data_IF_493526185463
#
_entry.id   IF_493526185463
#
_cell.length_a   1.000
_cell.length_b   1.000
_cell.length_c   1.000
_cell.angle_alpha   90.00
_cell.angle_beta   90.00
_cell.angle_gamma   90.00
#
_symmetry.space_group_name_H-M   'P 1'
#
loop_
_entity.id
_entity.type
_entity.pdbx_description
1 polymer ?
#
# COMPACT_ATOMS: atom_id res chain seq x y z
N UNK A 1 -24.64 2.63 5.67
CA UNK A 1 -23.92 3.92 6.02
C UNK A 1 -22.67 3.75 5.47
N UNK A 2 -21.92 4.72 6.10
CA UNK A 2 -20.66 5.13 4.87
C UNK A 2 -19.13 3.83 5.27
N UNK A 3 -18.70 3.00 4.59
CA UNK A 3 -17.60 2.09 5.09
C UNK A 3 -16.44 2.68 5.21
N UNK A 4 -15.82 1.89 6.37
CA UNK A 4 -14.75 2.64 6.97
C UNK A 4 -13.08 1.86 6.21
N UNK A 5 -12.55 2.78 5.79
CA UNK A 5 -11.04 2.65 5.37
C UNK A 5 -9.82 2.70 5.92
N UNK A 6 -8.84 1.95 5.63
CA UNK A 6 -7.39 2.14 6.92
C UNK A 6 -6.61 1.86 5.64
N UNK A 7 -6.24 3.22 5.39
CA UNK A 7 -4.62 3.17 4.74
C UNK A 7 -3.03 3.02 5.30
N UNK A 8 -2.69 2.68 5.49
CA UNK A 8 -1.39 1.99 6.29
C UNK A 8 -0.26 3.31 5.37
N UNK A 9 0.37 3.84 6.01
CA UNK A 9 1.37 5.14 5.66
C UNK A 9 0.60 6.31 4.79
N UNK A 10 -0.86 5.96 5.04
CA UNK A 10 -1.85 6.86 4.38
C UNK A 10 -1.33 8.34 4.75
N UNK A 11 -0.48 9.37 5.09
CA UNK A 11 -0.06 10.51 5.11
C UNK A 11 0.77 10.88 4.68
N UNK A 12 1.42 10.68 3.51
CA UNK A 12 2.45 10.87 2.36
C UNK A 12 2.29 10.13 1.23
N UNK A 13 2.89 10.96 0.10
CA UNK A 13 2.86 10.22 -1.25
C UNK A 13 1.81 9.48 -1.98
N UNK A 14 1.85 8.31 -2.53
CA UNK A 14 0.44 7.55 -2.57
C UNK A 14 -0.49 7.59 -1.92
N UNK A 15 0.26 7.06 -0.14
CA UNK A 15 -1.06 6.84 0.97
C UNK A 15 -1.46 8.05 0.75
N UNK A 16 -1.34 9.14 0.68
CA UNK A 16 -2.33 10.40 1.20
C UNK A 16 -3.05 10.45 0.03
N UNK A 17 -2.61 10.57 -1.20
CA UNK A 17 -3.49 10.28 -2.63
C UNK A 17 -4.82 9.32 -1.98
N UNK A 18 -4.14 8.21 -2.36
CA UNK A 18 -5.51 7.15 -1.85
C UNK A 18 -6.63 7.37 -0.64
N UNK A 19 -5.74 7.91 0.24
CA UNK A 19 -6.50 8.59 1.68
C UNK A 19 -7.47 9.29 1.12
N UNK A 20 -6.99 10.87 0.37
CA UNK A 20 -8.11 12.02 0.00
C UNK A 20 -8.80 11.23 -0.59
N UNK A 21 -8.61 10.39 -2.05
CA UNK A 21 -9.49 9.54 -3.04
C UNK A 21 -10.66 8.89 -2.35
N UNK A 22 -10.26 8.00 -1.45
CA UNK A 22 -11.31 7.67 -0.33
C UNK A 22 -12.07 8.40 0.31
N UNK A 23 -11.86 9.31 0.78
CA UNK A 23 -12.54 10.28 1.62
C UNK A 23 -13.43 11.06 0.76
N UNK A 24 -12.84 11.53 -0.74
CA UNK A 24 -13.65 12.51 -1.93
C UNK A 24 -14.98 11.34 -2.02
N UNK A 25 -15.16 9.90 -1.95
CA UNK A 25 -16.07 9.31 -2.49
C UNK A 25 -16.71 8.57 -1.51
N UNK A 26 -16.36 9.33 -0.49
CA UNK A 26 -17.68 9.19 1.03
C UNK A 26 -17.16 7.93 1.96
N UNK A 27 -16.20 7.29 1.73
CA UNK A 27 -15.89 6.66 2.74
C UNK A 27 -15.36 7.26 4.15
N UNK A 28 -15.42 6.43 5.31
CA UNK A 28 -14.71 7.06 6.41
C UNK A 28 -13.45 6.31 6.41
N UNK A 29 -12.40 7.64 6.36
CA UNK A 29 -10.53 6.87 6.53
C UNK A 29 -10.05 7.29 7.62
N UNK A 30 -9.34 6.46 7.87
CA UNK A 30 -8.01 6.27 8.78
C UNK A 30 -6.77 6.40 7.89
N UNK A 31 -5.74 7.00 8.39
CA UNK A 31 -4.77 6.92 7.90
C UNK A 31 -3.45 6.53 8.76
N UNK A 32 -3.06 5.76 8.72
CA UNK A 32 -2.16 5.44 9.54
C UNK A 32 -0.28 5.99 9.30
N UNK A 33 0.28 5.81 10.31
CA UNK A 33 1.74 6.71 10.12
C UNK A 33 2.50 6.22 11.04
N UNK A 34 4.20 5.77 10.55
CA UNK A 34 5.37 5.75 11.74
C UNK A 34 5.86 6.72 12.61
N UNK A 35 6.75 7.36 11.90
CA UNK A 35 7.76 8.14 12.47
C UNK A 35 7.99 9.83 11.80
N UNK A 36 6.50 9.83 11.05
CA UNK A 36 6.75 11.34 10.90
C UNK A 36 5.22 12.29 11.56
N UNK A 37 5.48 12.70 12.24
CA UNK A 37 4.44 13.27 12.87
C UNK A 37 3.66 14.56 12.36
N UNK A 38 4.91 15.80 12.08
CA UNK A 38 4.86 16.59 11.39
C UNK A 38 4.09 16.92 10.12
N UNK A 39 4.65 15.52 9.65
CA UNK A 39 3.72 15.40 7.81
C UNK A 39 2.15 14.77 8.26
N UNK A 40 2.13 14.37 9.19
CA UNK A 40 0.67 13.36 9.75
C UNK A 40 -0.38 14.97 10.06
N UNK A 41 0.51 15.60 10.96
CA UNK A 41 -0.33 16.21 11.45
C UNK A 41 -0.63 17.65 10.55
N UNK A 42 0.05 17.89 9.55
CA UNK A 42 -0.05 18.77 8.23
C UNK A 42 -1.23 17.78 7.51
N UNK A 43 -1.01 16.68 7.20
CA UNK A 43 -1.95 16.04 6.56
C UNK A 43 -3.87 16.60 7.43
N UNK A 44 -3.24 16.15 8.14
CA UNK A 44 -4.87 15.87 8.87
C UNK A 44 -5.13 17.35 9.11
N UNK A 45 -4.77 18.55 9.04
CA UNK A 45 -4.98 19.45 8.92
C UNK A 45 -5.87 19.88 7.62
N UNK A 46 -5.27 19.82 6.74
CA UNK A 46 -5.53 19.83 5.36
C UNK A 46 -6.69 19.43 5.00
N UNK A 47 -6.76 17.90 5.05
CA UNK A 47 -8.13 16.76 4.86
C UNK A 47 -8.85 16.64 5.70
N UNK A 48 -8.91 17.23 7.13
CA UNK A 48 -9.60 16.43 7.94
C UNK A 48 -9.44 14.95 8.33
N UNK A 49 -9.20 13.87 7.98
CA UNK A 49 -8.64 12.55 7.57
C UNK A 49 -8.37 12.17 9.37
N UNK A 50 -8.44 11.51 10.07
CA UNK A 50 -7.90 11.58 11.53
C UNK A 50 -6.51 10.17 11.05
N UNK A 51 -5.44 10.78 11.80
CA UNK A 51 -4.36 9.65 11.52
C UNK A 51 -3.80 9.34 12.90
N UNK A 52 -3.83 8.12 12.68
CA UNK A 52 -3.22 7.24 14.01
C UNK A 52 -2.00 6.91 13.81
N UNK A 53 -0.91 6.85 14.80
CA UNK A 53 0.51 6.41 14.75
C UNK A 53 0.68 4.78 15.38
N UNK A 54 1.20 4.02 15.02
CA UNK A 54 2.15 2.98 14.87
C UNK A 54 2.63 2.43 13.65
N UNK A 55 4.12 1.25 14.55
CA UNK A 55 4.72 0.65 13.66
C UNK A 55 4.13 -0.45 12.82
N UNK A 56 3.85 -0.39 11.55
CA UNK A 56 3.41 -2.09 10.91
C UNK A 56 3.55 -3.27 11.39
N UNK A 57 5.55 -2.91 11.42
CA UNK A 57 6.12 -4.09 11.41
C UNK A 57 5.76 -4.75 12.74
N UNK A 58 4.93 -4.20 13.63
CA UNK A 58 4.54 -4.01 15.22
C UNK A 58 3.47 -5.14 15.03
N UNK A 59 3.46 -6.67 15.51
CA UNK A 59 1.58 -7.01 15.47
C UNK A 59 1.17 -6.65 16.44
N UNK A 60 1.49 -6.21 17.57
CA UNK A 60 1.05 -5.84 18.67
C UNK A 60 0.44 -4.52 18.63
N UNK A 61 1.30 -3.63 17.86
CA UNK A 61 0.75 -2.20 18.03
C UNK A 61 -0.13 -2.13 16.56
N UNK A 62 0.49 -3.27 15.82
CA UNK A 62 -1.34 -3.10 14.44
C UNK A 62 -2.69 -3.51 15.74
N UNK A 63 -2.91 -4.27 16.14
CA UNK A 63 -3.61 -4.92 17.21
C UNK A 63 -4.45 -3.65 18.11
N UNK A 64 -3.21 -2.83 18.45
CA UNK A 64 -3.75 -1.86 19.84
C UNK A 64 -4.38 -0.42 18.16
N UNK A 65 -3.52 0.05 17.22
CA UNK A 65 -3.98 0.66 16.19
C UNK A 65 -5.23 0.06 15.58
N UNK A 66 -5.79 -0.61 15.41
CA UNK A 66 -6.50 -1.55 14.52
C UNK A 66 -8.09 -1.36 15.51
N UNK A 67 -7.78 -1.42 16.60
CA UNK A 67 -8.83 -1.66 17.88
C UNK A 67 -9.22 -0.12 17.84
N UNK A 68 -8.76 0.59 18.11
CA UNK A 68 -8.63 2.07 18.06
C UNK A 68 -9.60 2.60 17.28
N UNK A 69 -9.05 2.64 15.52
CA UNK A 69 -9.34 2.95 14.45
C UNK A 69 -11.09 2.24 14.80
N UNK A 70 -11.13 0.99 14.74
CA UNK A 70 -12.41 0.44 15.01
C UNK A 70 -13.81 1.06 16.02
N UNK A 71 -13.23 1.13 17.36
CA UNK A 71 -13.98 2.06 18.23
C UNK A 71 -14.53 3.42 17.94
N UNK A 72 -13.52 4.09 17.05
CA UNK A 72 -13.75 5.78 16.57
C UNK A 72 -14.78 5.76 15.58
N UNK A 73 -14.33 4.78 14.45
CA UNK A 73 -14.89 5.30 12.92
C UNK A 73 -15.87 4.00 12.71
N UNK A 74 -15.87 2.68 13.38
CA UNK A 74 -16.71 1.22 12.54
C UNK A 74 -15.56 0.49 12.22
N UNK A 75 -16.16 -0.93 12.29
CA UNK A 75 -15.75 -2.10 11.43
C UNK A 75 -14.84 -1.09 10.15
N UNK A 76 -13.54 -2.00 9.64
CA UNK A 76 -12.57 -2.06 8.61
C UNK A 76 -13.56 -2.22 7.84
N UNK A 77 -13.71 -2.46 6.34
CA UNK A 77 -14.20 -2.84 5.61
C UNK A 77 -13.28 -2.39 4.15
N UNK A 78 -12.47 -1.55 4.62
CA UNK A 78 -11.11 -1.73 3.05
C UNK A 78 -10.11 -1.45 3.96
N UNK A 79 -9.08 -2.35 3.70
CA UNK A 79 -7.67 -1.95 4.05
C UNK A 79 -6.52 -2.06 3.00
N UNK A 80 -5.79 -0.98 3.25
CA UNK A 80 -5.06 -0.82 1.81
C UNK A 80 -3.49 -0.48 2.73
N UNK A 81 -2.88 -1.72 2.26
CA UNK A 81 -1.59 -1.92 2.52
C UNK A 81 -0.73 -1.38 1.65
N UNK A 82 -0.11 -0.26 2.45
CA UNK A 82 0.32 1.24 1.35
C UNK A 82 1.82 1.36 2.10
N UNK A 83 2.02 0.94 3.48
CA UNK A 83 3.08 1.23 3.90
C UNK A 83 4.58 0.46 3.76
N UNK A 84 5.64 1.27 3.26
CA UNK A 84 6.66 0.47 3.14
C UNK A 84 7.85 1.53 3.06
N UNK A 85 9.26 0.93 3.27
CA UNK A 85 10.06 1.19 3.04
C UNK A 85 11.39 0.73 2.09
N UNK A 86 12.29 1.01 1.80
CA UNK A 86 13.79 1.33 1.10
C UNK A 86 14.50 1.36 1.73
N UNK A 87 15.63 0.38 1.86
CA UNK A 87 17.26 -0.16 2.27
C UNK A 87 18.09 -0.55 1.01
N UNK A 88 18.32 0.24 0.19
CA UNK A 88 18.79 -0.04 -0.82
C UNK A 88 20.30 -0.30 -1.28
N UNK A 89 20.64 -1.39 -1.63
CA UNK A 89 22.55 -1.71 -1.66
C UNK A 89 22.42 -3.09 -2.35
N UNK A 90 23.74 -3.55 -2.84
CA UNK A 90 24.03 -4.55 -3.60
C UNK A 90 24.26 -5.09 -2.30
N UNK A 91 23.72 -6.81 -3.22
CA UNK A 91 23.71 -7.80 -1.85
C UNK A 91 24.53 -8.31 -0.97
N UNK A 92 26.01 -8.44 -1.73
CA UNK A 92 27.33 -8.20 -1.43
C UNK A 92 27.54 -7.66 -0.20
N UNK A 93 26.72 -6.66 -0.04
CA UNK A 93 27.07 -5.31 0.98
C UNK A 93 25.73 -5.69 1.89
N UNK A 94 24.72 -5.73 1.68
CA UNK A 94 23.53 -5.74 2.48
C UNK A 94 23.60 -5.65 3.79
N UNK A 95 23.31 -5.82 4.96
CA UNK A 95 23.60 -5.87 6.16
C UNK A 95 22.02 -6.79 6.69
N UNK A 96 21.96 -7.65 7.29
CA UNK A 96 20.89 -8.71 7.96
C UNK A 96 19.74 -7.31 8.49
N UNK A 97 20.28 -6.38 9.33
CA UNK A 97 19.25 -5.58 9.55
C UNK A 97 18.67 -4.88 8.59
N UNK A 98 19.10 -4.81 7.38
CA UNK A 98 18.69 -4.07 6.19
C UNK A 98 17.75 -4.59 5.57
N UNK A 99 17.95 -6.07 5.67
CA UNK A 99 16.88 -7.25 5.13
C UNK A 99 16.14 -7.28 6.02
N UNK A 100 16.01 -7.27 7.23
CA UNK A 100 15.22 -7.53 8.13
C UNK A 100 14.11 -5.99 8.14
N UNK A 101 14.67 -4.88 7.97
CA UNK A 101 13.76 -4.01 8.07
C UNK A 101 13.04 -3.94 7.12
N UNK A 102 13.06 -4.43 5.39
CA UNK A 102 12.42 -4.21 4.55
C UNK A 102 11.49 -5.30 4.70
N UNK A 103 12.00 -6.51 4.76
CA UNK A 103 10.91 -7.93 4.83
C UNK A 103 9.80 -6.99 6.00
N UNK A 104 9.93 -6.71 7.17
CA UNK A 104 9.00 -6.54 8.45
C UNK A 104 7.92 -5.56 7.94
N UNK A 105 8.74 -4.59 7.44
CA UNK A 105 7.28 -3.77 7.06
C UNK A 105 6.81 -3.95 5.65
N UNK A 106 7.69 -4.35 4.62
CA UNK A 106 6.75 -4.31 3.51
C UNK A 106 6.23 -5.34 3.32
N UNK A 107 6.69 -6.57 3.74
CA UNK A 107 5.86 -8.27 4.12
C UNK A 107 5.35 -8.40 5.33
N UNK A 108 5.89 -8.31 6.09
CA UNK A 108 5.04 -8.95 7.53
C UNK A 108 4.59 -7.75 7.89
N UNK A 109 4.13 -6.63 7.59
CA UNK A 109 3.10 -5.78 7.45
C UNK A 109 1.64 -6.42 6.88
N UNK A 110 1.71 -6.95 5.90
CA UNK A 110 0.91 -7.89 5.56
C UNK A 110 -0.29 -8.44 6.23
N UNK A 111 0.44 -9.22 7.15
CA UNK A 111 0.18 -10.24 7.99
C UNK A 111 -0.46 -9.70 8.97
N UNK A 112 0.72 -8.71 9.66
CA UNK A 112 0.16 -7.95 10.85
C UNK A 112 -1.23 -7.53 10.69
N UNK A 113 -1.25 -6.59 10.02
CA UNK A 113 -2.64 -5.48 9.31
C UNK A 113 -4.08 -6.45 8.95
N UNK A 114 -3.95 -7.51 8.39
CA UNK A 114 -4.80 -8.11 7.31
C UNK A 114 -5.27 -8.89 8.57
N UNK A 115 -4.49 -9.68 9.87
CA UNK A 115 -4.70 -10.35 10.65
C UNK A 115 -5.52 -9.36 11.29
N UNK A 116 -6.11 -8.81 11.87
CA UNK A 116 -6.30 -7.91 12.76
C UNK A 116 -7.76 -7.35 12.20
N UNK A 117 -8.79 -7.47 10.77
CA UNK A 117 -9.64 -7.28 10.07
C UNK A 117 -10.21 -8.40 9.23
N UNK A 118 -9.64 -9.72 8.97
CA UNK A 118 -9.91 -10.42 8.35
C UNK A 118 -10.89 -11.17 9.05
N UNK A 119 -11.20 -11.20 10.34
CA UNK A 119 -12.61 -12.03 10.91
C UNK A 119 -13.31 -11.23 10.59
N UNK A 120 -13.53 -9.95 11.25
CA UNK A 120 -14.58 -9.08 11.24
C UNK A 120 -15.16 -8.63 9.61
N UNK A 121 -14.47 -8.88 8.69
CA UNK A 121 -14.65 -8.79 7.14
C UNK A 121 -15.39 -10.43 6.92
N UNK A 122 -14.83 -11.17 7.08
CA UNK A 122 -15.37 -12.81 6.83
C UNK A 122 -17.41 -12.73 7.67
N UNK A 123 -17.11 -11.97 8.93
CA UNK A 123 -18.29 -12.17 9.49
C UNK A 123 -19.21 -11.54 8.93
N UNK A 124 -19.07 -10.34 8.78
CA UNK A 124 -19.55 -9.44 7.79
C UNK A 124 -20.12 -9.68 6.10
N UNK A 125 -19.31 -11.11 6.01
CA UNK A 125 -19.19 -10.89 4.27
C UNK A 125 -19.05 -10.30 3.23
N UNK A 126 -18.03 -9.20 3.75
CA UNK A 126 -17.44 -8.33 3.34
C UNK A 126 -16.13 -7.68 3.35
N UNK A 127 -15.50 -7.39 2.37
CA UNK A 127 -14.21 -6.85 2.44
C UNK A 127 -13.61 -6.65 1.17
N UNK A 128 -12.38 -5.40 1.51
CA UNK A 128 -11.32 -5.14 0.40
C UNK A 128 -10.38 -4.91 0.86
N UNK A 129 -9.00 -5.89 0.17
CA UNK A 129 -7.97 -5.79 0.62
C UNK A 129 -6.90 -5.48 -0.60
N UNK A 130 -6.14 -4.31 -0.48
CA UNK A 130 -5.70 -4.28 -1.53
C UNK A 130 -3.74 -3.64 -0.71
N UNK A 131 -2.94 -4.53 -1.77
CA UNK A 131 -1.70 -3.89 -1.03
C UNK A 131 -0.81 -3.52 -2.59
N UNK A 132 -0.22 -2.53 -1.97
CA UNK A 132 0.46 -1.63 -2.41
C UNK A 132 2.18 -2.74 -3.30
N UNK A 133 2.62 -3.04 -4.38
CA UNK A 133 3.36 -3.89 -4.23
C UNK A 133 4.11 -2.90 -4.96
N UNK A 134 5.07 -3.26 -6.24
CA UNK A 134 5.87 -2.73 -6.92
C UNK A 134 6.04 -3.53 -8.38
N UNK A 135 6.22 -2.96 -9.18
CA UNK A 135 6.95 -2.97 -10.57
C UNK A 135 8.44 -3.71 -10.17
N UNK A 136 9.26 -3.74 -9.16
CA UNK A 136 10.53 -4.33 -8.74
C UNK A 136 9.87 -5.43 -8.12
N UNK A 137 8.94 -5.75 -8.10
CA UNK A 137 8.51 -7.08 -7.27
C UNK A 137 8.12 -8.20 -8.35
N UNK A 138 7.75 -7.28 -9.15
CA UNK A 138 7.64 -8.07 -11.14
C UNK A 138 8.63 -8.64 -12.01
N UNK A 139 9.57 -7.71 -11.91
CA UNK A 139 10.94 -7.53 -12.65
C UNK A 139 12.07 -7.73 -11.83
N UNK A 140 12.28 -7.27 -10.46
CA UNK A 140 13.48 -7.12 -9.79
C UNK A 140 13.85 -5.64 -10.46
N UNK A 141 15.17 -5.38 -9.54
CA UNK A 141 15.89 -3.90 -9.32
C UNK A 141 16.86 -4.26 -8.72
N UNK A 142 18.51 -3.96 -9.46
CA UNK A 142 19.71 -3.53 -8.68
C UNK A 142 19.65 -3.26 -7.72
N UNK A 143 20.27 -3.80 -6.41
CA UNK A 143 20.36 -3.00 -5.25
C UNK A 143 19.13 -3.08 -4.49
N UNK A 144 18.06 -3.92 -4.97
CA UNK A 144 16.96 -4.42 -4.28
C UNK A 144 16.35 -5.83 -3.93
N UNK A 145 17.35 -6.40 -3.72
CA UNK A 145 17.22 -8.12 -3.39
C UNK A 145 15.91 -8.19 -2.24
N UNK A 146 16.20 -7.25 -1.25
CA UNK A 146 15.28 -7.50 -0.07
C UNK A 146 13.90 -6.85 -0.39
N UNK A 147 14.16 -5.38 -1.20
CA UNK A 147 12.65 -5.11 -1.51
C UNK A 147 11.97 -5.37 -2.48
N UNK A 148 12.29 -5.84 -3.84
CA UNK A 148 11.80 -6.87 -4.98
C UNK A 148 11.38 -7.99 -4.61
N UNK A 149 11.90 -9.08 -3.09
CA UNK A 149 11.33 -10.07 -2.85
C UNK A 149 10.23 -9.71 -2.03
N UNK A 150 10.51 -8.41 -1.15
CA UNK A 150 9.64 -8.46 0.10
C UNK A 150 8.03 -7.90 -0.69
N UNK A 151 7.99 -7.54 -2.32
CA UNK A 151 7.39 -6.87 -3.37
C UNK A 151 6.85 -8.19 -3.70
N UNK A 152 7.33 -9.21 -4.34
CA UNK A 152 6.96 -10.18 -5.04
C UNK A 152 6.04 -11.09 -3.68
N UNK A 153 6.45 -11.23 -2.54
CA UNK A 153 5.75 -11.76 -1.69
C UNK A 153 4.08 -11.33 -1.57
N UNK A 154 4.74 -9.54 -1.55
CA UNK A 154 3.28 -8.98 -1.51
C UNK A 154 1.90 -9.69 -2.33
N UNK A 155 2.62 -10.72 -4.25
CA UNK A 155 1.50 -10.52 -4.99
C UNK A 155 1.51 -11.70 -5.06
N UNK A 156 1.79 -12.91 -4.06
CA UNK A 156 1.97 -14.30 -3.50
C UNK A 156 1.03 -14.68 -2.44
N UNK A 157 1.13 -13.59 -1.06
CA UNK A 157 0.02 -12.98 -0.49
C UNK A 157 -1.07 -13.00 -1.14
N UNK A 158 -1.35 -11.97 -1.88
CA UNK A 158 -2.66 -11.73 -2.58
C UNK A 158 -3.13 -12.90 -2.89
N UNK A 159 -2.62 -14.06 -4.00
CA UNK A 159 -3.38 -14.86 -4.70
C UNK A 159 -3.65 -15.91 -3.66
N UNK A 160 -2.89 -16.05 -2.51
CA UNK A 160 -3.28 -16.85 -1.76
C UNK A 160 -4.60 -17.00 -0.80
N UNK A 161 -4.57 -15.35 -0.35
CA UNK A 161 -5.48 -14.83 0.48
C UNK A 161 -6.36 -14.62 -0.37
N UNK A 162 -7.02 -14.43 -1.41
CA UNK A 162 -7.63 -14.11 -2.21
C UNK A 162 -8.48 -15.56 -2.75
N UNK A 163 -8.33 -16.97 -2.83
CA UNK A 163 -8.34 -17.94 -2.87
C UNK A 163 -9.58 -18.51 -1.50
N UNK A 164 -8.62 -18.33 -0.44
CA UNK A 164 -9.22 -18.54 0.96
C UNK A 164 -10.64 -17.76 1.48
N UNK A 165 -10.79 -16.54 0.77
CA UNK A 165 -11.81 -15.71 1.07
C UNK A 165 -12.92 -15.51 0.21
N UNK A 166 -12.86 -15.57 -0.92
CA UNK A 166 -13.37 -15.06 -2.13
C UNK A 166 -15.20 -15.87 -2.08
N UNK A 167 -14.99 -16.82 -1.16
CA UNK A 167 -16.81 -17.06 -0.73
C UNK A 167 -17.09 -16.11 0.06
N UNK A 168 -16.29 -15.81 1.23
CA UNK A 168 -16.59 -14.84 2.30
C UNK A 168 -17.12 -13.44 1.59
N UNK A 169 -17.37 -13.05 0.22
CA UNK A 169 -17.25 -11.94 -0.22
C UNK A 169 -16.34 -11.09 -0.03
N UNK A 170 -15.00 -11.16 0.35
CA UNK A 170 -13.99 -10.52 0.68
C UNK A 170 -12.76 -10.70 -1.09
N UNK A 171 -12.71 -9.08 -1.26
CA UNK A 171 -11.70 -9.59 -2.57
C UNK A 171 -10.31 -8.92 -2.15
N UNK A 172 -8.99 -9.53 -2.75
CA UNK A 172 -7.92 -9.30 -2.29
C UNK A 172 -6.92 -9.17 -3.41
N UNK A 173 -6.40 -7.77 -3.49
CA UNK A 173 -6.17 -7.44 -4.84
C UNK A 173 -4.70 -7.25 -4.66
N UNK A 174 -3.56 -6.52 -5.74
CA UNK A 174 -2.50 -6.02 -5.66
C UNK A 174 -2.30 -5.04 -6.72
N UNK A 175 -1.31 -3.69 -6.32
CA UNK A 175 -1.62 -2.73 -7.51
C UNK A 175 0.26 -3.00 -7.57
N UNK A 176 0.74 -2.92 -8.64
CA UNK A 176 2.33 -2.82 -9.07
C UNK A 176 2.54 -1.24 -9.70
N UNK A 177 2.56 -0.83 -8.89
CA UNK A 177 2.94 1.35 -9.24
C UNK A 177 4.29 0.50 -10.09
N UNK A 178 4.71 1.70 -11.24
CA UNK A 178 5.96 1.58 -11.53
C UNK A 178 6.95 3.27 -10.78
N UNK A 179 7.26 4.07 -11.75
CA UNK A 179 8.24 4.96 -10.82
C UNK A 179 6.89 6.14 -11.04
N UNK A 180 6.40 6.58 -9.60
CA UNK A 180 5.16 7.21 -8.91
C UNK A 180 6.01 8.68 -8.75
N UNK A 181 5.47 9.94 -9.07
CA UNK A 181 6.17 11.27 -8.72
C UNK A 181 5.48 11.68 -7.06
N UNK A 182 6.58 11.23 -6.17
CA UNK A 182 6.38 11.14 -4.90
C UNK A 182 7.83 11.51 -4.47
N UNK A 183 7.42 12.27 -3.31
CA UNK A 183 9.26 12.46 -2.37
C UNK A 183 10.23 11.64 -2.37
N UNK A 184 9.92 10.17 -2.22
CA UNK A 184 10.81 9.49 -2.11
C UNK A 184 11.46 8.98 -4.02
N UNK A 185 10.85 9.34 -4.65
CA UNK A 185 11.74 9.48 -6.21
C UNK A 185 11.68 10.63 -6.50
N UNK A 186 11.21 11.72 -6.10
CA UNK A 186 12.05 13.34 -6.46
C UNK A 186 13.20 13.14 -5.41
N UNK A 187 13.78 12.66 -4.32
CA UNK A 187 14.72 12.58 -3.75
C UNK A 187 16.27 11.93 -4.39
N UNK A 188 15.54 11.08 -5.68
CA UNK A 188 17.01 10.99 -6.52
C UNK A 188 16.94 12.26 -7.73
N UNK A 189 18.31 12.21 -8.14
CA UNK A 189 19.16 13.27 -8.66
C UNK A 189 18.41 13.44 -9.68
N UNK A 190 17.58 14.79 -10.21
CA UNK A 190 17.22 14.98 -11.50
C UNK A 190 17.59 14.82 -12.33
N UNK A 191 18.43 14.94 -12.98
CA UNK A 191 19.61 14.16 -14.02
C UNK A 191 19.59 12.42 -14.64
N UNK A 192 19.43 12.19 -12.92
CA UNK A 192 19.39 10.63 -12.89
C UNK A 192 18.24 10.00 -13.65
N UNK A 193 16.84 10.93 -12.94
CA UNK A 193 15.92 10.75 -13.39
C UNK A 193 15.32 10.78 -14.84
N UNK A 194 15.24 12.07 -15.23
CA UNK A 194 15.51 12.75 -16.66
C UNK A 194 16.38 11.79 -17.87
N UNK A 195 17.50 11.30 -17.28
CA UNK A 195 18.57 10.05 -18.35
C UNK A 195 18.12 8.76 -18.64
N UNK A 196 17.92 8.56 -16.72
CA UNK A 196 18.15 6.74 -16.68
C UNK A 196 16.72 6.19 -16.62
N UNK A 197 16.06 7.42 -15.99
CA UNK A 197 14.69 6.53 -15.57
C UNK A 197 13.46 7.10 -16.63
N UNK A 198 13.12 8.17 -16.62
CA UNK A 198 11.82 8.72 -17.47
C UNK A 198 12.08 7.89 -19.30
N UNK A 199 13.33 7.39 -19.36
CA UNK A 199 13.28 7.26 -20.85
C UNK A 199 12.89 5.70 -20.73
N UNK A 200 12.88 5.14 -19.54
CA UNK A 200 12.56 3.38 -19.44
C UNK A 200 10.95 3.93 -19.45
N UNK A 201 10.25 4.23 -19.62
CA UNK A 201 8.96 4.48 -18.90
C UNK A 201 8.15 5.08 -20.69
N UNK A 202 7.44 3.84 -21.28
CA UNK A 202 6.77 3.99 -22.56
C UNK A 202 6.17 5.27 -22.55
N UNK A 203 5.21 5.73 -21.73
CA UNK A 203 4.49 6.75 -21.31
C UNK A 203 5.33 8.66 -21.55
N UNK A 204 6.67 8.23 -21.21
CA UNK A 204 7.75 9.39 -21.25
C UNK A 204 7.81 10.49 -20.13
N UNK A 205 7.28 9.62 -18.96
CA UNK A 205 7.19 10.80 -17.70
C UNK A 205 6.66 9.40 -16.58
N UNK A 206 7.10 9.83 -15.05
CA UNK A 206 6.80 9.39 -13.97
C UNK A 206 5.46 9.64 -13.58
N UNK A 207 4.54 8.64 -13.59
CA UNK A 207 2.83 8.49 -12.81
C UNK A 207 2.97 9.04 -11.74
N UNK A 208 2.13 10.04 -11.26
CA UNK A 208 1.42 10.42 -10.63
C UNK A 208 0.45 9.63 -9.53
N UNK A 209 0.35 10.44 -8.22
CA UNK A 209 0.14 9.20 -6.77
C UNK A 209 -1.54 9.23 -7.13
N UNK A 210 -1.93 9.96 -7.56
CA UNK A 210 -3.52 9.98 -8.46
C UNK A 210 -3.94 8.82 -8.81
N UNK A 211 -2.86 8.36 -9.63
CA UNK A 211 -2.91 7.68 -10.96
C UNK A 211 -3.65 6.26 -10.06
N UNK A 212 -2.51 5.78 -8.74
CA UNK A 212 -2.98 4.56 -8.19
C UNK A 212 -3.86 5.09 -7.44
N UNK A 213 -4.39 6.13 -6.63
CA UNK A 213 -5.36 6.46 -6.27
C UNK A 213 -6.61 5.93 -6.67
N UNK A 214 -6.97 6.26 -8.38
CA UNK A 214 -8.05 6.00 -8.41
C UNK A 214 -8.17 4.75 -9.00
N UNK A 215 -6.95 3.53 -9.15
CA UNK A 215 -7.26 1.97 -9.16
C UNK A 215 -7.46 1.36 -7.62
N UNK A 216 -6.75 1.87 -6.56
CA UNK A 216 -7.33 1.77 -5.32
C UNK A 216 -8.82 2.11 -5.11
N UNK A 217 -9.74 3.24 -5.68
CA UNK A 217 -11.00 3.65 -5.19
C UNK A 217 -12.15 2.49 -6.01
N UNK A 218 -11.05 2.07 -7.39
CA UNK A 218 -12.21 1.37 -7.98
C UNK A 218 -12.28 -0.12 -7.63
N UNK A 219 -10.60 -1.07 -7.22
CA UNK A 219 -11.03 -2.12 -6.41
C UNK A 219 -11.44 -2.12 -5.25
N UNK A 220 -12.09 -0.97 -4.15
CA UNK A 220 -12.25 -0.73 -3.04
C UNK A 220 -14.17 -0.84 -3.31
N UNK A 221 -14.69 -0.43 -4.18
CA UNK A 221 -15.88 -0.12 -4.79
C UNK A 221 -16.78 -1.38 -4.91
N UNK A 222 -18.01 -1.69 -4.93
CA UNK A 222 -19.01 -3.02 -5.33
C UNK A 222 -18.67 -3.49 -6.68
N UNK A 223 -18.34 -2.66 -7.61
CA UNK A 223 -17.86 -3.40 -8.74
C UNK A 223 -17.36 -3.63 -8.99
N UNK A 224 -16.10 -3.66 -8.34
CA UNK A 224 -14.95 -4.72 -8.36
C UNK A 224 -15.03 -5.97 -7.50
N UNK A 225 -16.29 -6.38 -7.11
CA UNK A 225 -16.88 -7.44 -6.13
C UNK A 225 -16.21 -9.16 -6.96
N UNK A 226 -15.66 -8.67 -8.77
CA UNK A 226 -15.50 -10.35 -9.11
C UNK A 226 -14.21 -10.49 -9.26
N UNK A 227 -13.11 -8.84 -9.10
CA UNK A 227 -11.56 -8.73 -9.10
C UNK A 227 -10.98 -9.30 -7.91
N UNK A 228 -10.34 -10.27 -7.75
CA UNK A 228 -9.68 -11.05 -6.70
C UNK A 228 -8.63 -11.27 -7.12
N UNK A 229 -7.48 -11.65 -6.64
CA UNK A 229 -6.22 -12.58 -6.93
C UNK A 229 -5.66 -11.91 -7.96
N UNK A 230 -6.15 -10.47 -8.12
CA UNK A 230 -5.14 -9.96 -9.54
C UNK A 230 -4.18 -8.87 -8.88
N UNK A 231 -2.69 -8.61 -10.13
CA UNK A 231 -2.07 -7.28 -9.98
C UNK A 231 -2.45 -6.70 -11.01
N UNK A 232 -2.82 -5.33 -10.24
CA UNK A 232 -3.40 -4.71 -11.31
C UNK A 232 -1.68 -3.37 -11.48
N UNK A 233 -1.11 -3.51 -12.62
CA UNK A 233 0.36 -2.98 -13.31
C UNK A 233 -0.33 -1.71 -13.69
N UNK A 234 0.92 -1.12 -13.07
CA UNK A 234 0.43 0.70 -13.23
C UNK A 234 1.66 1.38 -13.29
N UNK A 235 2.53 1.21 -14.25
CA UNK A 235 3.96 1.34 -14.65
C UNK A 235 4.34 2.46 -15.62
N UNK A 236 2.85 3.06 -16.68
CA UNK A 236 3.26 3.49 -18.29
C UNK A 236 4.19 2.78 -19.14
N UNK A 237 3.79 1.45 -19.39
CA UNK A 237 4.62 0.72 -20.22
C UNK A 237 5.88 0.10 -20.10
N UNK A 238 6.23 0.44 -18.52
CA UNK A 238 7.37 -0.31 -18.45
C UNK A 238 7.70 -1.59 -18.15
N UNK A 239 6.91 -2.15 -18.11
CA UNK A 239 7.26 -3.72 -17.58
C UNK A 239 5.41 -4.28 -17.72
N UNK A 240 5.54 -5.44 -18.57
CA UNK A 240 4.40 -6.11 -18.73
C UNK A 240 4.27 -7.46 -18.36
N UNK A 241 3.48 -8.05 -17.57
CA UNK A 241 3.41 -9.38 -17.02
C UNK A 241 2.62 -10.20 -17.64
#
# INVERSE_FOLDING_TARGET
MARVALVTGGTRGIGAAISKALKSAGYKVAASYAGNDAAAEKFKGETGVPVYKWDVASFDACAGGVKKVEAELGPVDVLVNNAGITRDTAFHKMTLDQWNAVINTNLGSLFNMTRQVIEGMRARKFGRIISISSINGQKGQFGQVNYSAAKAGDIGFTKALAIENAKGGITVNAIAPGYINTEMVQAVPKDVLEKNVIPQIPVNRLGEPEEIARAVLFLASDDAGFITGSTLTINGGQYHA
#
